data_IF_584274737381
#
_entry.id   IF_584274737381
#
_cell.length_a   1.000
_cell.length_b   1.000
_cell.length_c   1.000
_cell.angle_alpha   90.00
_cell.angle_beta   90.00
_cell.angle_gamma   90.00
#
_symmetry.space_group_name_H-M   'P 1'
#
loop_
_entity.id
_entity.type
_entity.pdbx_description
1 polymer ?
#
# COMPACT_ATOMS: atom_id res chain seq x y z
N UNK A 1 14.88 -11.38 6.44
CA UNK A 1 13.80 -12.38 6.31
C UNK A 1 12.79 -11.93 4.73
N UNK A 2 12.93 -12.84 4.40
CA UNK A 2 11.94 -12.81 3.04
C UNK A 2 10.82 -13.25 3.25
N UNK A 3 10.01 -12.57 1.97
CA UNK A 3 8.42 -12.71 2.34
C UNK A 3 8.33 -14.18 2.48
N UNK A 4 8.81 -14.97 1.80
CA UNK A 4 8.46 -16.91 1.85
C UNK A 4 8.87 -16.74 3.33
N UNK A 5 9.91 -16.67 4.11
CA UNK A 5 10.07 -17.37 5.17
C UNK A 5 9.52 -16.75 6.33
N UNK A 6 8.80 -15.64 5.83
CA UNK A 6 7.76 -15.12 7.40
C UNK A 6 6.18 -15.99 6.73
N UNK A 7 5.96 -16.10 5.69
CA UNK A 7 4.74 -17.33 5.43
C UNK A 7 5.06 -18.32 6.06
N UNK A 8 6.07 -19.30 5.75
CA UNK A 8 6.80 -20.19 5.98
C UNK A 8 6.66 -20.84 7.71
N UNK A 9 6.92 -19.49 8.44
CA UNK A 9 7.10 -19.25 10.20
C UNK A 9 4.90 -19.13 10.42
N UNK A 10 4.62 -18.19 9.81
CA UNK A 10 3.56 -17.97 10.02
C UNK A 10 2.54 -19.55 10.05
N UNK A 11 2.37 -20.51 9.11
CA UNK A 11 2.13 -21.78 8.71
C UNK A 11 1.94 -22.40 9.91
N UNK A 12 3.24 -22.47 10.48
CA UNK A 12 3.69 -23.16 12.07
C UNK A 12 2.74 -22.77 13.09
N UNK A 13 2.20 -21.71 12.98
CA UNK A 13 1.04 -21.34 14.04
C UNK A 13 -0.37 -21.99 13.73
N UNK A 14 -0.74 -23.42 14.72
CA UNK A 14 -1.91 -23.70 13.97
C UNK A 14 -2.60 -24.03 15.79
N UNK A 15 -4.07 -23.91 15.62
CA UNK A 15 -4.05 -23.63 17.35
C UNK A 15 -4.06 -22.43 17.88
N UNK A 16 -3.63 -21.44 17.68
CA UNK A 16 -3.10 -20.35 18.86
C UNK A 16 -4.22 -18.75 17.96
N UNK A 17 -5.28 -18.37 19.13
CA UNK A 17 -5.90 -17.43 18.64
C UNK A 17 -5.07 -16.13 17.63
N UNK A 18 -5.39 -15.56 16.79
CA UNK A 18 -4.96 -14.64 15.77
C UNK A 18 -4.41 -15.49 14.28
N UNK A 19 -4.16 -16.52 14.39
CA UNK A 19 -3.14 -17.05 13.45
C UNK A 19 -3.48 -16.82 12.52
N UNK A 20 -4.77 -16.74 12.02
CA UNK A 20 -5.56 -16.11 10.36
C UNK A 20 -5.68 -14.74 10.16
N UNK A 21 -5.05 -13.75 11.34
CA UNK A 21 -5.05 -12.65 10.82
C UNK A 21 -3.36 -12.80 11.01
N UNK A 22 -2.78 -13.27 11.14
CA UNK A 22 -1.10 -13.59 10.76
C UNK A 22 -0.31 -13.99 9.50
N UNK A 23 -1.62 -14.84 9.30
CA UNK A 23 -1.32 -15.55 7.60
C UNK A 23 -1.70 -14.41 6.44
N UNK A 24 -2.68 -13.66 6.88
CA UNK A 24 -3.03 -12.83 6.05
C UNK A 24 -1.94 -11.34 6.13
N UNK A 25 -1.35 -11.25 7.25
CA UNK A 25 -0.70 -9.93 7.67
C UNK A 25 0.55 -10.78 6.53
N UNK A 26 0.85 -11.76 6.55
CA UNK A 26 2.06 -12.28 5.91
C UNK A 26 1.93 -12.35 4.63
N UNK A 27 0.57 -12.91 3.95
CA UNK A 27 0.61 -12.85 2.54
C UNK A 27 0.86 -11.42 1.89
N UNK A 28 0.17 -10.25 3.12
CA UNK A 28 0.54 -9.10 2.70
C UNK A 28 1.41 -8.50 3.12
N UNK A 29 2.45 -9.03 2.96
CA UNK A 29 3.88 -8.51 3.32
C UNK A 29 4.38 -7.96 2.27
N UNK A 30 4.89 -6.44 1.74
CA UNK A 30 5.55 -5.96 0.78
C UNK A 30 6.58 -5.55 0.87
N UNK A 31 7.61 -5.07 0.78
CA UNK A 31 8.93 -4.31 0.72
C UNK A 31 9.06 -3.32 0.22
N UNK A 32 8.06 -3.06 -0.53
CA UNK A 32 7.55 -1.60 -0.74
C UNK A 32 6.97 -0.59 -0.44
N UNK A 33 6.55 -0.85 1.03
CA UNK A 33 5.79 -0.32 2.27
C UNK A 33 6.97 0.65 2.38
N UNK A 34 6.52 1.53 2.75
CA UNK A 34 7.34 3.38 2.64
C UNK A 34 7.38 3.26 4.72
N UNK A 35 6.06 2.58 4.76
CA UNK A 35 5.51 2.90 6.47
C UNK A 35 5.32 1.82 6.98
N UNK A 36 5.49 1.49 8.38
CA UNK A 36 4.66 0.23 8.82
C UNK A 36 3.21 0.51 8.67
N UNK A 37 2.82 2.09 8.82
CA UNK A 37 1.09 2.07 8.85
C UNK A 37 0.79 1.96 7.32
N UNK A 38 1.23 1.87 5.84
CA UNK A 38 1.03 1.69 4.92
C UNK A 38 0.67 0.13 5.21
N UNK A 39 1.56 -0.65 5.75
CA UNK A 39 1.44 -2.28 5.92
C UNK A 39 0.48 -2.63 6.69
N UNK A 40 0.16 -2.09 8.11
CA UNK A 40 -1.21 -1.92 8.57
C UNK A 40 -2.53 -1.69 7.76
N UNK A 41 -2.43 -0.74 6.86
CA UNK A 41 -3.91 -0.28 6.65
C UNK A 41 -4.04 -1.40 5.40
N UNK A 42 -2.85 -2.03 4.61
CA UNK A 42 -3.74 -2.92 3.65
C UNK A 42 -3.89 -4.45 4.44
N UNK A 43 -3.67 -4.48 5.23
CA UNK A 43 -4.08 -5.81 5.97
C UNK A 43 -5.27 -5.18 6.66
N UNK A 44 -5.49 -4.41 7.20
CA UNK A 44 -7.07 -4.35 7.57
C UNK A 44 -8.16 -4.20 6.60
N UNK A 45 -7.31 -3.33 5.43
CA UNK A 45 -8.27 -3.42 4.37
C UNK A 45 -8.83 -4.78 3.47
N UNK A 46 -7.78 -5.49 3.71
CA UNK A 46 -7.99 -7.19 3.14
C UNK A 46 -8.40 -7.79 4.30
N UNK A 47 -8.74 -7.66 5.61
CA UNK A 47 -9.43 -8.36 6.60
C UNK A 47 -11.02 -7.63 6.17
N UNK A 48 -11.28 -6.75 5.82
CA UNK A 48 -12.66 -6.22 5.63
C UNK A 48 -13.14 -6.92 3.64
N UNK A 49 -12.36 -7.65 2.97
CA UNK A 49 -12.26 -8.06 1.92
C UNK A 49 -11.63 -6.97 0.62
N UNK A 50 -11.05 -6.31 1.10
CA UNK A 50 -10.60 -4.75 -0.35
C UNK A 50 -8.55 -5.20 -0.43
N UNK A 51 -8.87 -5.18 -1.72
CA UNK A 51 -7.49 -5.96 -2.23
C UNK A 51 -6.94 -4.65 -3.02
N UNK A 52 -6.24 -3.45 -2.42
CA UNK A 52 -5.67 -2.54 -3.33
C UNK A 52 -4.06 -2.99 -3.47
N UNK A 53 -3.84 -2.43 -4.48
CA UNK A 53 -2.21 -2.45 -5.08
C UNK A 53 -1.76 -1.44 -4.98
N UNK A 54 -0.33 -1.79 -3.80
CA UNK A 54 0.16 -1.01 -3.23
C UNK A 54 1.49 -0.08 -4.41
N UNK A 55 2.03 1.60 -3.42
CA UNK A 55 3.33 1.82 -4.70
C UNK A 55 2.80 1.83 -5.84
N UNK A 56 1.13 2.26 -6.41
CA UNK A 56 1.16 2.40 -7.64
C UNK A 56 1.34 3.82 -8.44
N UNK A 57 1.64 2.98 -9.58
CA UNK A 57 1.95 4.55 -9.93
C UNK A 57 1.07 5.12 -11.13
N UNK A 58 0.39 6.50 -10.75
CA UNK A 58 -0.32 7.06 -12.04
C UNK A 58 0.14 6.94 -13.19
N UNK A 59 -0.41 6.85 -14.43
CA UNK A 59 0.74 7.16 -15.98
C UNK A 59 -0.70 8.26 -16.47
N UNK A 60 -0.48 9.01 -17.20
CA UNK A 60 -1.39 9.71 -18.10
C UNK A 60 -2.08 9.21 -19.57
N UNK A 61 -2.44 9.36 -20.26
CA UNK A 61 -3.16 8.64 -21.67
C UNK A 61 -1.42 8.77 -22.67
N UNK A 62 -0.70 9.51 -22.57
CA UNK A 62 0.45 9.11 -23.48
C UNK A 62 2.29 8.30 -22.73
N UNK A 63 1.12 7.78 -21.52
CA UNK A 63 2.13 7.20 -20.58
C UNK A 63 3.39 7.62 -19.90
N UNK A 64 3.07 8.77 -19.54
CA UNK A 64 3.67 9.69 -18.60
C UNK A 64 3.86 9.48 -17.04
N UNK A 65 4.58 9.56 -16.46
CA UNK A 65 4.31 9.03 -14.81
C UNK A 65 3.81 10.81 -14.21
N UNK A 66 2.64 10.27 -13.46
CA UNK A 66 1.86 11.65 -12.99
C UNK A 66 2.18 11.89 -11.46
N UNK A 67 1.71 10.74 -10.70
CA UNK A 67 2.48 10.46 -9.37
C UNK A 67 2.18 9.17 -9.04
N UNK A 68 2.50 8.65 -7.55
CA UNK A 68 2.67 7.04 -7.36
C UNK A 68 1.84 7.32 -5.50
N UNK A 69 0.81 6.32 -5.80
CA UNK A 69 0.48 7.04 -4.68
C UNK A 69 0.02 5.29 -3.56
N UNK A 70 -0.01 5.71 -2.19
CA UNK A 70 0.20 4.60 -1.18
C UNK A 70 -0.08 2.65 -1.64
N UNK A 71 -1.71 3.26 -1.86
CA UNK A 71 -2.57 1.99 -2.11
C UNK A 71 -3.47 2.43 -3.16
N UNK A 72 -3.78 1.81 -4.07
CA UNK A 72 -4.65 1.87 -5.15
C UNK A 72 -5.77 0.65 -5.96
N UNK A 73 -7.02 1.19 -5.44
CA UNK A 73 -8.00 0.35 -5.76
C UNK A 73 -8.15 0.62 -7.72
N UNK A 74 -7.76 -0.51 -8.65
CA UNK A 74 -7.37 0.24 -10.13
C UNK A 74 -9.11 0.51 -10.73
N UNK A 75 -9.59 -0.79 -10.38
CA UNK A 75 -10.91 -0.90 -11.00
C UNK A 75 -11.68 0.60 -10.72
N UNK A 76 -11.76 0.33 -9.40
CA UNK A 76 -12.24 1.32 -8.52
C UNK A 76 -11.80 3.33 -8.73
N UNK A 77 -11.25 3.10 -9.78
CA UNK A 77 -10.01 4.30 -9.27
C UNK A 77 -9.79 5.26 -8.76
N UNK A 78 -9.68 4.43 -7.40
CA UNK A 78 -9.39 5.15 -6.26
C UNK A 78 -8.51 5.07 -5.44
N UNK A 79 -7.82 6.20 -4.74
CA UNK A 79 -6.46 5.88 -4.46
C UNK A 79 -6.44 6.58 -2.66
N UNK A 80 -6.04 5.49 -1.84
CA UNK A 80 -5.50 5.54 -0.38
C UNK A 80 -4.49 6.01 -0.14
N UNK A 81 -4.13 7.17 0.45
CA UNK A 81 -3.09 7.99 0.73
C UNK A 81 -2.99 7.73 2.47
N UNK A 82 -1.58 7.52 2.88
CA UNK A 82 -1.49 7.64 4.35
C UNK A 82 -0.26 9.34 4.23
N UNK A 83 -1.24 10.12 5.16
CA UNK A 83 -0.67 11.59 5.78
C UNK A 83 0.11 11.19 6.82
N UNK A 84 1.09 10.30 6.58
CA UNK A 84 2.24 10.80 7.93
C UNK A 84 2.70 11.81 8.25
N UNK A 85 2.53 11.54 10.12
CA UNK A 85 2.72 13.05 10.52
C UNK A 85 4.56 13.12 10.31
N UNK A 86 4.97 14.02 9.62
CA UNK A 86 5.97 14.85 9.31
C UNK A 86 7.18 14.30 9.94
N UNK A 87 8.10 13.56 9.80
CA UNK A 87 9.25 13.65 9.97
C UNK A 87 10.41 13.36 8.80
N UNK A 88 11.18 14.11 8.39
CA UNK A 88 12.38 15.24 8.44
C UNK A 88 13.31 14.51 7.56
N UNK A 89 13.62 15.39 6.32
CA UNK A 89 14.80 15.93 5.39
C UNK A 89 14.07 17.17 4.68
N UNK A 90 14.58 18.04 4.68
CA UNK A 90 14.91 19.58 4.20
C UNK A 90 14.91 19.22 2.88
N UNK A 91 14.06 18.76 1.98
CA UNK A 91 13.99 19.37 0.94
C UNK A 91 14.31 18.45 -0.47
N UNK A 92 13.63 17.33 -0.27
CA UNK A 92 13.55 16.46 -0.76
C UNK A 92 12.12 15.02 -1.19
N UNK A 93 11.35 15.40 -0.76
CA UNK A 93 10.17 14.31 -0.24
C UNK A 93 8.73 14.92 -0.13
N UNK A 94 9.04 16.26 -0.72
CA UNK A 94 7.80 17.20 -0.37
C UNK A 94 8.02 17.48 -1.68
N UNK A 95 8.64 17.51 -2.93
CA UNK A 95 8.13 17.98 -4.43
C UNK A 95 7.57 17.31 -5.28
N UNK A 96 7.52 15.87 -4.93
CA UNK A 96 6.98 14.76 -5.32
C UNK A 96 5.48 14.83 -5.03
N UNK A 97 5.33 14.95 -4.22
CA UNK A 97 4.20 14.42 -3.43
C UNK A 97 3.18 15.89 -3.56
N UNK A 98 3.60 16.51 -4.18
CA UNK A 98 2.66 17.97 -4.02
C UNK A 98 1.82 17.88 -5.66
N UNK A 99 2.12 17.31 -6.58
CA UNK A 99 1.00 17.37 -7.64
C UNK A 99 -0.10 16.90 -7.48
N UNK A 100 -1.10 17.62 -7.29
CA UNK A 100 -2.22 17.54 -7.54
C UNK A 100 -3.61 16.43 -6.37
N UNK A 101 -3.51 16.77 -5.06
CA UNK A 101 -4.36 16.05 -4.48
C UNK A 101 -5.32 17.29 -4.48
N UNK A 102 -6.24 17.21 -6.00
CA UNK A 102 -7.39 17.89 -6.58
C UNK A 102 -8.78 16.41 -6.72
N UNK A 103 -8.20 15.36 -7.83
CA UNK A 103 -9.03 14.31 -8.12
C UNK A 103 -8.72 13.34 -8.50
N UNK A 104 -7.70 12.40 -8.26
CA UNK A 104 -7.13 11.17 -9.06
C UNK A 104 -8.16 10.21 -8.99
N UNK A 105 -9.26 10.65 -10.00
CA UNK A 105 -10.19 9.50 -10.88
C UNK A 105 -9.07 8.99 -11.84
N UNK A 106 -8.36 7.59 -11.44
CA UNK A 106 -7.45 6.92 -12.24
C UNK A 106 -7.80 7.05 -13.91
N UNK A 107 -7.03 7.60 -14.40
CA UNK A 107 -7.23 8.14 -15.62
C UNK A 107 -7.82 7.10 -16.96
N UNK A 108 -9.04 7.43 -16.92
CA UNK A 108 -9.56 6.41 -18.46
C UNK A 108 -10.81 7.48 -18.78
N UNK A 109 -11.10 8.25 -19.69
CA UNK A 109 -11.70 9.14 -20.34
C UNK A 109 -12.30 9.61 -19.65
#
# INVERSE_FOLDING_TARGET
MTANGLIEGVDQLTAVPGARQARVAAGLADGRAESPQESRRRVMLALAGLYPVPQYEVRDGADRFVARVDLAFVEARTAVEYEGSWHWEPGQLHRDRQRRIGSLRLAGE
#
